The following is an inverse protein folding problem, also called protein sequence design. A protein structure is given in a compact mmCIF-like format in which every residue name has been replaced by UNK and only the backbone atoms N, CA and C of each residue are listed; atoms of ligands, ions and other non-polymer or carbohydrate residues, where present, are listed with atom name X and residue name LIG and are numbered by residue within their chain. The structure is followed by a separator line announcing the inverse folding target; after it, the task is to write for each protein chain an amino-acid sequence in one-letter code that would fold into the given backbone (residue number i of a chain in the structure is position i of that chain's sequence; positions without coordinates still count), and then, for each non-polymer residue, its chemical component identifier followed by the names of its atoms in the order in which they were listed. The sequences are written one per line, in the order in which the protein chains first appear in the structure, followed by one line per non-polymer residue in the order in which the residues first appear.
data_IF_688814170358
#
_entry.id   IF_688814170358
#
_cell.length_a   1.000
_cell.length_b   1.000
_cell.length_c   1.000
_cell.angle_alpha   90.00
_cell.angle_beta   90.00
_cell.angle_gamma   90.00
#
_symmetry.space_group_name_H-M   'P 1'
#
loop_
_entity.id
_entity.type
_entity.pdbx_description
1 polymer ?
#
# COMPACT_ATOMS: atom_id res chain seq x y z
N UNK A 1 -14.49 -28.97 17.77
CA UNK A 1 -13.66 -28.27 16.58
C UNK A 1 -13.66 -26.92 16.53
N UNK A 2 -12.37 -26.76 16.82
CA UNK A 2 -11.81 -25.17 17.76
C UNK A 2 -12.09 -24.04 16.38
N UNK A 3 -13.07 -23.15 17.14
CA UNK A 3 -13.20 -22.32 15.69
C UNK A 3 -12.08 -21.68 15.70
N UNK A 4 -11.22 -21.48 14.35
CA UNK A 4 -10.07 -21.11 13.88
C UNK A 4 -10.46 -19.05 14.06
N UNK A 5 -9.98 -18.70 15.15
CA UNK A 5 -10.55 -16.93 15.26
C UNK A 5 -9.62 -16.54 14.15
N UNK A 6 -10.19 -15.41 13.80
CA UNK A 6 -9.53 -14.96 12.66
C UNK A 6 -8.63 -13.77 12.79
N UNK A 7 -7.06 -13.59 12.90
CA UNK A 7 -5.79 -12.53 13.51
C UNK A 7 -5.93 -11.85 12.07
N UNK A 8 -6.40 -10.53 12.11
CA UNK A 8 -5.76 -9.42 11.15
C UNK A 8 -4.78 -8.86 11.57
N UNK A 9 -3.66 -9.27 10.14
CA UNK A 9 -2.14 -9.23 10.38
C UNK A 9 -1.86 -7.39 10.23
N UNK A 10 -3.09 -6.60 10.15
CA UNK A 10 -2.96 -5.17 10.44
C UNK A 10 -2.30 -4.95 11.36
N UNK A 11 -1.10 -4.35 11.14
CA UNK A 11 -0.11 -3.41 12.67
C UNK A 11 0.42 -4.46 13.23
N UNK A 12 -0.09 -5.97 12.96
CA UNK A 12 0.93 -7.18 13.75
C UNK A 12 1.58 -7.80 13.35
N UNK A 13 1.37 -7.87 11.54
CA UNK A 13 2.79 -8.48 11.14
C UNK A 13 3.78 -7.53 11.01
N UNK A 14 5.16 -7.81 10.81
CA UNK A 14 6.24 -7.18 10.71
C UNK A 14 6.84 -7.61 9.88
N UNK A 15 7.57 -7.09 8.65
CA UNK A 15 9.23 -6.82 7.93
C UNK A 15 9.83 -5.90 8.31
N UNK A 16 11.40 -6.67 8.20
CA UNK A 16 12.48 -6.01 8.96
C UNK A 16 13.14 -5.15 7.53
N UNK A 17 13.80 -4.09 7.37
CA UNK A 17 14.89 -3.47 6.35
C UNK A 17 15.73 -3.08 7.17
N UNK A 18 16.89 -3.84 7.21
CA UNK A 18 18.13 -3.16 8.07
C UNK A 18 17.43 -3.30 9.53
N UNK A 19 17.92 -2.32 10.19
CA UNK A 19 17.40 -2.21 11.46
C UNK A 19 15.96 -1.64 11.96
N UNK A 20 15.32 -1.24 11.10
CA UNK A 20 13.97 -0.87 10.72
C UNK A 20 12.81 -1.91 10.63
N UNK A 21 11.95 -1.76 12.08
CA UNK A 21 10.52 -2.60 11.97
C UNK A 21 9.66 -1.82 11.43
N UNK A 22 8.79 -2.78 10.40
CA UNK A 22 7.88 -1.75 9.37
C UNK A 22 7.16 -3.34 9.95
N UNK A 23 5.48 -2.29 10.02
CA UNK A 23 4.01 -3.08 10.44
C UNK A 23 3.48 -2.98 8.94
N UNK A 24 2.89 -4.29 8.60
CA UNK A 24 1.74 -4.43 7.49
C UNK A 24 0.77 -3.22 7.65
N UNK A 25 0.22 -2.67 6.89
CA UNK A 25 -0.64 -1.96 6.88
C UNK A 25 -1.56 -2.24 5.56
N UNK A 26 -2.78 -2.36 6.05
CA UNK A 26 -3.90 -3.18 4.90
C UNK A 26 -4.56 -1.93 4.51
N UNK A 27 -4.73 -1.80 2.75
CA UNK A 27 -5.42 -0.29 2.17
C UNK A 27 -6.98 -0.63 2.41
N UNK A 28 -7.67 -2.03 1.94
CA UNK A 28 -8.94 -2.00 2.77
C UNK A 28 -9.31 -1.70 3.84
N UNK A 29 -9.25 -0.70 4.93
CA UNK A 29 -9.51 -0.94 6.39
C UNK A 29 -10.59 -1.75 6.58
N UNK A 30 -11.17 -1.95 7.45
CA UNK A 30 -12.79 -2.01 8.39
C UNK A 30 -13.63 -1.01 7.03
N UNK A 31 -13.31 0.08 7.50
CA UNK A 31 -14.46 1.06 7.49
C UNK A 31 -14.57 1.37 5.79
N UNK A 32 -13.51 1.10 5.20
CA UNK A 32 -13.47 1.45 3.81
C UNK A 32 -14.86 0.02 2.81
N UNK A 33 -14.46 -1.06 3.99
CA UNK A 33 -14.78 -2.54 3.17
C UNK A 33 -16.78 -2.18 3.93
N UNK A 34 -17.21 -1.92 4.63
CA UNK A 34 -18.19 -1.58 5.50
C UNK A 34 -18.77 -0.22 4.83
N UNK A 35 -18.38 0.99 4.72
CA UNK A 35 -18.63 1.73 3.76
C UNK A 35 -19.67 1.41 2.52
N UNK A 36 -19.17 0.70 1.49
CA UNK A 36 -19.50 0.14 0.82
C UNK A 36 -20.47 -1.34 0.30
N UNK A 37 -20.09 -1.91 1.72
CA UNK A 37 -21.29 -2.96 2.10
C UNK A 37 -21.90 -3.09 3.02
N UNK A 38 -21.87 -2.52 3.74
CA UNK A 38 -22.95 -2.65 4.75
C UNK A 38 -22.26 -3.53 6.02
N UNK A 39 -22.88 -4.12 6.77
CA UNK A 39 -22.91 -5.22 7.83
C UNK A 39 -23.36 -6.76 6.88
N UNK A 40 -22.79 -7.31 6.13
CA UNK A 40 -23.06 -7.92 5.03
C UNK A 40 -22.10 -9.39 5.14
N UNK A 41 -22.76 -10.55 4.73
CA UNK A 41 -22.28 -11.73 4.47
C UNK A 41 -21.13 -11.32 3.19
N UNK A 42 -21.27 -9.86 2.30
CA UNK A 42 -20.27 -9.84 1.38
C UNK A 42 -18.62 -8.78 2.03
N UNK A 43 -19.42 -8.11 3.00
CA UNK A 43 -18.07 -7.61 4.14
C UNK A 43 -17.48 -8.05 4.57
N UNK A 44 -17.67 -9.52 5.10
CA UNK A 44 -17.40 -10.13 6.06
C UNK A 44 -16.08 -11.15 4.66
N UNK A 45 -16.80 -11.76 4.05
CA UNK A 45 -15.63 -12.19 2.39
C UNK A 45 -14.87 -11.40 2.15
N UNK A 46 -14.62 -10.29 1.98
CA UNK A 46 -14.20 -9.00 1.47
C UNK A 46 -13.08 -8.82 2.38
N UNK A 47 -13.58 -8.64 3.79
CA UNK A 47 -12.48 -8.15 4.85
C UNK A 47 -11.67 -9.38 5.27
N UNK A 48 -12.24 -10.48 5.11
CA UNK A 48 -11.20 -11.88 5.21
C UNK A 48 -10.51 -11.77 4.05
N UNK A 49 -10.81 -11.48 3.07
CA UNK A 49 -10.11 -11.93 1.58
C UNK A 49 -8.25 -10.86 1.82
N UNK A 50 -9.12 -9.47 1.79
CA UNK A 50 -7.79 -8.71 1.56
C UNK A 50 -7.35 -7.90 2.77
N UNK A 51 -8.10 -8.20 4.14
CA UNK A 51 -6.75 -8.02 5.19
C UNK A 51 -6.05 -9.18 5.70
N UNK A 52 -6.35 -10.66 5.09
CA UNK A 52 -4.91 -11.32 5.28
C UNK A 52 -3.62 -11.61 4.69
N UNK A 53 -4.06 -10.67 3.39
CA UNK A 53 -2.93 -9.96 2.46
C UNK A 53 -2.02 -8.99 2.71
N UNK A 54 -0.97 -8.53 3.69
CA UNK A 54 -0.29 -7.03 3.68
C UNK A 54 0.52 -7.24 2.49
N UNK A 55 -0.09 -5.65 2.22
CA UNK A 55 0.69 -5.52 0.72
C UNK A 55 1.92 -4.22 1.02
N UNK A 56 1.57 -3.45 1.85
CA UNK A 56 2.42 -2.54 2.16
C UNK A 56 2.69 -2.62 3.39
N UNK A 57 3.42 -2.68 3.74
CA UNK A 57 5.05 -2.22 5.27
C UNK A 57 5.56 -1.08 5.44
N UNK A 58 5.08 -0.18 6.24
CA UNK A 58 5.49 1.35 6.83
C UNK A 58 6.45 0.81 8.43
N UNK A 59 7.62 1.78 7.99
CA UNK A 59 8.20 2.15 9.78
C UNK A 59 7.39 2.47 10.39
N UNK A 60 7.56 1.83 11.70
CA UNK A 60 6.56 2.30 13.08
C UNK A 60 6.61 2.97 13.61
N UNK A 61 6.54 3.98 13.46
CA UNK A 61 6.79 5.83 13.73
C UNK A 61 5.95 6.19 14.12
N UNK A 62 5.33 6.91 15.43
CA UNK A 62 4.55 8.22 15.11
C UNK A 62 4.57 9.29 14.20
N UNK A 63 3.80 9.70 13.53
CA UNK A 63 3.15 10.60 12.47
C UNK A 63 4.21 10.30 11.37
N UNK A 64 4.44 8.95 11.13
CA UNK A 64 5.32 8.48 10.10
C UNK A 64 3.72 8.26 8.77
N UNK A 65 4.17 7.37 7.75
CA UNK A 65 4.11 8.01 6.53
C UNK A 65 2.16 7.55 6.87
N UNK A 66 2.44 6.23 6.97
CA UNK A 66 0.82 5.37 7.62
C UNK A 66 0.12 6.36 7.58
N UNK A 67 0.84 6.69 9.18
CA UNK A 67 -0.56 8.15 9.68
C UNK A 67 -1.01 9.26 8.94
N UNK A 68 0.46 9.57 7.99
CA UNK A 68 0.34 11.22 7.61
C UNK A 68 -0.55 11.01 6.43
N UNK A 69 -0.38 10.02 4.98
CA UNK A 69 -0.72 10.34 4.17
C UNK A 69 -2.47 10.06 4.10
N UNK A 70 -3.19 9.75 5.45
CA UNK A 70 -4.72 9.76 5.56
C UNK A 70 -5.21 10.98 5.60
N UNK A 71 -4.38 12.30 6.07
CA UNK A 71 -4.74 13.45 6.10
C UNK A 71 -4.36 14.15 4.82
N UNK A 72 -2.96 13.71 3.84
CA UNK A 72 -2.43 13.99 3.22
C UNK A 72 -3.60 13.98 1.58
N UNK A 73 -3.67 12.82 1.41
CA UNK A 73 -3.98 12.28 0.05
C UNK A 73 -5.32 11.53 0.00
N UNK A 74 -6.17 11.64 1.69
CA UNK A 74 -7.22 10.89 1.70
C UNK A 74 -7.10 9.30 1.76
N UNK A 75 -5.95 8.96 2.21
CA UNK A 75 -5.30 7.33 2.57
C UNK A 75 -5.18 6.63 1.03
N UNK A 76 -4.83 7.54 0.16
CA UNK A 76 -5.18 7.37 -1.59
C UNK A 76 -3.51 6.93 -1.65
N UNK A 77 -2.93 5.26 -2.15
CA UNK A 77 -1.85 4.70 -1.82
C UNK A 77 -1.28 5.27 -3.43
N UNK A 78 -1.44 4.98 -4.11
CA UNK A 78 -1.21 6.08 -5.30
C UNK A 78 -0.36 7.15 -5.15
N UNK A 79 -1.34 8.06 -4.48
CA UNK A 79 -0.64 9.26 -4.30
C UNK A 79 0.74 9.30 -3.36
N UNK A 80 0.43 8.36 -2.42
CA UNK A 80 2.12 7.90 -1.19
C UNK A 80 2.78 7.37 -1.85
N UNK A 81 2.58 6.64 -3.30
CA UNK A 81 3.80 6.53 -3.82
C UNK A 81 4.04 7.18 -4.84
N UNK A 82 3.51 8.09 -5.32
CA UNK A 82 4.23 9.29 -6.27
C UNK A 82 4.83 10.29 -5.15
N UNK A 83 4.69 10.42 -3.95
CA UNK A 83 5.19 11.19 -3.16
C UNK A 83 6.43 10.65 -2.82
N UNK A 84 6.72 9.01 -2.85
CA UNK A 84 7.88 8.39 -2.41
C UNK A 84 8.66 8.63 -3.78
N UNK A 85 8.43 8.38 -5.03
CA UNK A 85 8.99 8.48 -6.31
C UNK A 85 9.71 9.73 -6.43
N UNK A 86 8.79 10.99 -6.05
CA UNK A 86 9.30 12.62 -6.09
C UNK A 86 10.33 12.42 -4.86
N UNK A 87 10.22 11.93 -3.76
CA UNK A 87 11.34 11.68 -2.61
C UNK A 87 13.00 11.09 -3.61
N UNK A 88 12.69 10.02 -4.17
CA UNK A 88 14.13 9.52 -4.91
C UNK A 88 14.13 10.26 -6.14
N UNK A 89 13.64 10.49 -6.75
CA UNK A 89 13.69 11.54 -8.09
C UNK A 89 14.02 12.76 -7.92
N UNK A 90 13.25 13.85 -6.91
CA UNK A 90 13.85 14.90 -6.33
C UNK A 90 13.08 15.78 -7.66
N UNK A 91 12.42 15.02 -8.36
CA UNK A 91 11.42 16.20 -9.43
C UNK A 91 10.38 17.04 -9.03
N UNK A 92 9.61 16.77 -7.44
CA UNK A 92 9.11 17.80 -7.25
C UNK A 92 9.33 17.62 -5.98
N UNK A 93 8.43 18.87 -4.72
CA UNK A 93 8.42 18.60 -3.69
C UNK A 93 7.29 17.59 -2.97
N UNK A 94 7.60 17.06 -1.86
CA UNK A 94 6.72 15.79 -1.79
C UNK A 94 6.08 16.74 -0.38
N UNK A 95 4.67 16.35 -0.75
CA UNK A 95 3.36 17.21 0.83
C UNK A 95 3.70 16.19 1.77
N UNK A 96 4.65 14.93 1.51
CA UNK A 96 4.59 14.09 3.28
C UNK A 96 5.97 14.53 3.99
N UNK A 97 6.77 15.77 3.87
CA UNK A 97 7.85 15.89 3.74
C UNK A 97 8.56 15.43 5.38
N UNK A 98 7.67 15.96 5.97
CA UNK A 98 7.55 16.19 7.59
C UNK A 98 7.48 14.70 8.12
N UNK A 99 6.99 13.39 7.54
CA UNK A 99 6.53 12.36 8.00
C UNK A 99 8.01 11.26 6.96
N UNK A 100 8.41 11.63 5.70
CA UNK A 100 10.05 11.34 5.47
C UNK A 100 11.29 11.94 6.20
N UNK A 101 10.93 12.96 6.95
CA UNK A 101 12.33 13.23 7.68
C UNK A 101 12.22 12.77 9.00
N UNK A 102 11.20 11.86 9.54
CA UNK A 102 11.22 11.36 10.76
C UNK A 102 12.15 10.18 10.53
N UNK A 103 12.58 9.65 11.99
CA UNK A 103 14.49 9.17 11.69
C UNK A 103 14.38 7.75 11.21
N UNK A 104 12.46 7.05 11.99
CA UNK A 104 12.72 5.55 11.56
C UNK A 104 12.30 5.15 9.79
N UNK A 105 11.47 6.38 9.31
CA UNK A 105 11.36 6.63 8.44
C UNK A 105 12.46 6.97 7.01
N UNK A 106 13.51 8.03 7.16
CA UNK A 106 14.07 8.39 6.86
C UNK A 106 15.44 7.11 6.91
N UNK A 107 15.69 5.86 7.56
CA UNK A 107 16.63 5.45 8.00
C UNK A 107 16.23 3.73 7.05
N UNK A 108 14.73 3.86 7.33
CA UNK A 108 14.01 2.55 6.17
C UNK A 108 14.31 3.24 4.71
N UNK A 109 13.64 4.33 4.20
CA UNK A 109 13.81 4.99 3.03
C UNK A 109 15.67 5.13 2.33
N UNK A 110 16.15 5.20 3.06
CA UNK A 110 17.73 5.44 3.32
C UNK A 110 18.20 4.18 2.60
N UNK A 111 17.92 2.65 2.78
CA UNK A 111 18.22 1.53 2.91
C UNK A 111 17.80 0.87 1.17
N UNK A 112 17.40 2.24 0.52
CA UNK A 112 16.94 1.91 -1.02
C UNK A 112 17.85 3.00 -1.49
N UNK A 113 18.26 2.53 -3.15
CA UNK A 113 19.00 3.41 -3.69
C UNK A 113 17.93 4.08 -4.78
N UNK A 114 16.76 3.76 -5.16
CA UNK A 114 16.20 4.05 -5.79
C UNK A 114 14.75 3.47 -5.72
N UNK A 115 14.22 4.26 -6.33
CA UNK A 115 12.17 3.55 -6.28
C UNK A 115 11.83 3.02 -6.50
N UNK A 116 12.42 2.16 -8.07
CA UNK A 116 12.50 0.66 -8.08
C UNK A 116 12.87 -0.38 -6.99
N UNK A 117 13.95 -0.15 -6.70
CA UNK A 117 14.23 -1.13 -5.39
C UNK A 117 13.59 -1.08 -4.37
N UNK A 118 12.66 0.69 -4.08
CA UNK A 118 11.83 0.18 -2.51
C UNK A 118 10.36 -0.45 -3.62
N UNK A 119 10.17 -0.44 -4.65
CA UNK A 119 8.52 -1.02 -5.61
C UNK A 119 8.96 -2.22 -5.52
N UNK A 120 10.17 -3.24 -5.72
CA UNK A 120 10.70 -4.49 -5.86
C UNK A 120 10.47 -5.04 -4.54
N UNK A 121 11.34 -4.39 -3.17
CA UNK A 121 11.20 -4.79 -2.31
C UNK A 121 9.65 -4.78 -1.67
N UNK A 122 8.51 -3.94 -2.07
CA UNK A 122 7.12 -4.29 -1.74
C UNK A 122 6.98 -5.42 -2.81
N UNK A 123 7.17 -5.77 -3.52
CA UNK A 123 6.66 -6.82 -4.81
C UNK A 123 5.58 -5.89 -5.66
N UNK A 124 5.23 -5.11 -5.69
CA UNK A 124 3.93 -3.77 -6.54
C UNK A 124 4.21 -3.66 -7.76
N UNK A 125 5.38 -4.22 -8.56
CA UNK A 125 5.48 -4.36 -9.94
C UNK A 125 4.59 -4.86 -10.26
N UNK A 126 3.86 -4.67 -11.84
CA UNK A 126 3.04 -5.20 -12.20
C UNK A 126 1.43 -5.24 -11.89
N UNK A 127 1.17 -4.68 -10.90
CA UNK A 127 0.02 -4.71 -10.05
C UNK A 127 -0.53 -3.13 -9.61
N UNK A 128 0.44 -2.38 -8.38
CA UNK A 128 0.36 -0.68 -8.20
C UNK A 128 1.04 -0.03 -9.09
N UNK A 129 2.14 -0.50 -9.92
CA UNK A 129 2.96 0.22 -10.52
C UNK A 129 2.84 -0.63 -11.80
N UNK A 130 3.17 -0.30 -13.11
CA UNK A 130 3.61 -0.96 -14.22
C UNK A 130 5.20 -1.53 -14.07
N UNK A 131 5.60 -2.04 -15.49
CA UNK A 131 6.64 -2.58 -15.84
C UNK A 131 7.86 -1.18 -15.61
N UNK A 132 7.60 -0.49 -16.29
CA UNK A 132 8.37 0.51 -16.18
C UNK A 132 8.34 1.85 -14.90
N UNK A 133 7.97 1.05 -13.99
CA UNK A 133 8.22 1.93 -12.76
C UNK A 133 7.16 2.65 -12.40
N UNK A 134 6.15 2.78 -13.39
CA UNK A 134 4.97 4.20 -13.17
C UNK A 134 3.97 3.62 -12.19
N UNK A 135 3.82 4.86 -12.29
CA UNK A 135 2.47 4.32 -10.68
C UNK A 135 1.06 4.55 -11.42
N UNK A 136 0.56 3.46 -11.46
CA UNK A 136 -1.04 3.31 -11.95
C UNK A 136 -1.86 4.52 -11.17
N UNK A 137 -2.56 5.05 -11.92
CA UNK A 137 -4.02 6.17 -11.67
C UNK A 137 -4.92 5.12 -11.08
N UNK A 138 -5.09 5.09 -9.46
CA UNK A 138 -6.03 4.35 -9.45
C UNK A 138 -7.81 4.62 -8.78
N UNK A 139 -7.71 5.71 -9.40
CA UNK A 139 -8.95 6.77 -9.35
C UNK A 139 -9.69 6.67 -10.92
N UNK A 140 -8.68 6.70 -12.14
CA UNK A 140 -8.87 6.78 -13.22
C UNK A 140 -9.05 5.24 -14.30
N UNK A 141 -8.02 4.31 -13.41
CA UNK A 141 -7.95 3.11 -13.96
C UNK A 141 -7.00 2.62 -13.98
N UNK A 142 -6.24 1.46 -14.09
CA UNK A 142 -4.63 0.65 -14.63
C UNK A 142 -4.28 1.06 -15.28
N UNK A 143 -4.74 1.51 -16.38
CA UNK A 143 -4.10 1.82 -17.66
C UNK A 143 -3.64 3.29 -17.81
N UNK A 144 -4.01 3.57 -17.05
CA UNK A 144 -3.56 5.77 -16.92
C UNK A 144 -2.49 5.38 -15.73
N UNK A 145 -1.09 6.36 -16.28
CA UNK A 145 -0.52 6.76 -15.11
C UNK A 145 -0.97 8.60 -14.09
N UNK A 146 -0.48 7.78 -12.89
CA UNK A 146 -0.65 9.17 -12.11
C UNK A 146 0.51 9.89 -12.43
N UNK A 147 0.23 11.10 -12.98
CA UNK A 147 1.60 11.80 -13.23
C UNK A 147 1.72 13.24 -12.29
N UNK A 148 0.54 13.72 -11.50
CA UNK A 148 0.37 14.61 -10.53
C UNK A 148 -0.80 14.21 -9.51
N UNK A 149 -0.37 14.57 -8.05
CA UNK A 149 -1.26 14.46 -6.98
C UNK A 149 -3.00 14.63 -7.57
N UNK A 150 -4.08 13.66 -7.58
CA UNK A 150 -5.12 14.31 -6.97
C UNK A 150 -5.88 15.37 -6.58
N UNK A 151 -6.50 16.29 -7.30
CA UNK A 151 -7.06 17.55 -6.59
C UNK A 151 -7.94 17.41 -5.45
N UNK A 152 -8.53 16.14 -5.43
CA UNK A 152 -9.85 16.07 -4.30
C UNK A 152 -8.81 15.03 -3.67
N UNK A 153 -8.28 15.24 -2.36
CA UNK A 153 -8.30 14.34 -0.88
C UNK A 153 -9.28 13.85 -0.01
N UNK A 154 -10.51 14.40 -0.58
CA UNK A 154 -11.71 13.87 0.05
C UNK A 154 -10.90 12.17 0.99
N UNK A 155 -11.90 12.66 2.15
CA UNK A 155 -11.33 10.89 3.08
C UNK A 155 -12.36 9.78 2.44
N UNK A 156 -13.88 10.46 1.84
CA UNK A 156 -14.41 9.33 1.11
C UNK A 156 -13.84 8.89 -0.11
N UNK A 157 -13.95 7.85 -0.74
CA UNK A 157 -12.93 7.00 -2.07
C UNK A 157 -14.06 6.68 -3.03
N UNK A 158 -14.14 7.20 -4.49
CA UNK A 158 -14.78 6.95 -5.46
C UNK A 158 -15.29 5.37 -5.75
N UNK A 159 -16.15 5.29 -5.83
CA UNK A 159 -16.56 3.73 -6.05
C UNK A 159 -15.39 2.89 -7.05
N UNK A 160 -15.12 3.98 -8.24
CA UNK A 160 -14.35 3.40 -8.98
C UNK A 160 -12.41 3.23 -8.58
N UNK A 161 -12.43 3.97 -7.57
CA UNK A 161 -11.05 3.83 -7.01
C UNK A 161 -11.25 2.53 -5.65
N UNK A 162 -11.93 2.51 -5.12
CA UNK A 162 -12.17 0.87 -3.99
C UNK A 162 -11.84 -0.16 -5.45
N UNK A 163 -12.93 -0.20 -6.14
CA UNK A 163 -12.52 -1.40 -7.25
C UNK A 163 -11.10 -1.77 -7.54
N UNK A 164 -10.47 -0.38 -8.07
CA UNK A 164 -9.52 -0.63 -8.81
C UNK A 164 -8.03 -0.79 -7.93
N UNK A 165 -8.35 -0.25 -6.27
CA UNK A 165 -7.02 -0.74 -5.45
C UNK A 165 -7.63 -2.60 -5.23
N UNK A 166 -8.71 -2.84 -5.19
CA UNK A 166 -9.13 -3.84 -5.10
C UNK A 166 -8.54 -5.22 -5.83
N UNK A 167 -8.76 -4.40 -7.47
CA UNK A 167 -8.32 -5.03 -8.59
C UNK A 167 -6.50 -5.35 -8.63
N UNK A 168 -5.60 -4.10 -7.94
CA UNK A 168 -4.21 -4.09 -8.03
C UNK A 168 -4.29 -4.85 -7.06
N UNK A 169 -4.70 -4.86 -5.94
CA UNK A 169 -4.49 -6.18 -4.52
C UNK A 169 -4.36 -7.42 -5.13
N UNK A 170 -5.79 -7.73 -6.15
CA UNK A 170 -5.65 -9.31 -6.25
C UNK A 170 -4.55 -9.64 -7.04
N UNK A 171 -3.95 -8.33 -8.25
CA UNK A 171 -2.89 -8.61 -9.10
C UNK A 171 -1.70 -9.17 -8.28
N UNK A 172 -1.80 -8.23 -7.11
CA UNK A 172 -0.43 -8.28 -6.23
C UNK A 172 -0.34 -10.22 -5.66
N UNK A 173 -1.80 -10.78 -4.88
CA UNK A 173 -1.54 -11.73 -4.74
C UNK A 173 -1.49 -12.52 -5.75
N UNK A 174 -1.85 -12.92 -7.05
CA UNK A 174 -1.77 -14.06 -7.97
C UNK A 174 -0.06 -13.81 -8.59
N UNK A 175 0.54 -12.29 -8.53
CA UNK A 175 2.28 -12.70 -8.94
C UNK A 175 3.26 -13.03 -7.55
N UNK A 176 2.70 -12.62 -7.07
CA UNK A 176 3.43 -12.79 -5.17
C UNK A 176 3.05 -14.76 -4.95
N UNK A 177 2.17 -15.64 -5.23
CA UNK A 177 1.65 -16.53 -5.31
C UNK A 177 2.48 -17.37 -6.39
N UNK A 178 2.59 -16.83 -7.50
CA UNK A 178 3.51 -17.73 -8.54
C UNK A 178 5.14 -17.52 -8.13
N UNK A 179 5.57 -16.34 -7.34
CA UNK A 179 6.85 -16.69 -7.07
C UNK A 179 7.01 -17.60 -6.04
N UNK A 180 6.15 -17.56 -5.34
CA UNK A 180 6.58 -18.69 -3.77
C UNK A 180 6.50 -19.90 -4.62
N UNK A 181 6.18 -20.47 -5.58
CA UNK A 181 5.78 -21.93 -6.18
C UNK A 181 6.78 -22.21 -6.73
N UNK A 182 8.05 -21.32 -6.82
CA UNK A 182 9.56 -21.35 -7.55
C UNK A 182 10.98 -21.49 -6.07
N UNK A 183 10.55 -21.36 -5.31
CA UNK A 183 11.00 -21.82 -3.99
C UNK A 183 10.79 -22.91 -2.65
N UNK A 184 9.75 -24.05 -3.34
CA UNK A 184 9.92 -25.25 -3.13
C UNK A 184 10.78 -25.85 -4.05
N UNK A 185 11.89 -26.07 -3.93
CA UNK A 185 13.03 -27.16 -4.29
C UNK A 185 14.17 -26.70 -3.80
N UNK A 186 14.92 -26.53 -2.51
CA UNK A 186 16.15 -26.82 -2.25
C UNK A 186 16.00 -27.39 -0.55
#
# INVERSE_FOLDING_TARGET
MANKVYIDPDGKAFRKRGEVVCTADALLSFSRIYSKYGFTTRMIKEYETYRKHPIFYFPRERNGVNMTRATVFGDRIDCTLLDLKYYYTKEKQCKLRSALKKVKTAKFLQTFSTFEELVDWYGIKGSFVNESYEINDLERGASTILSDYHSDTRWQWSNQYYENVKKASEKFMVINQSEGLGHSNC
#
